data_IF_492880026196
#
_entry.id   IF_492880026196
#
_cell.length_a   1.000
_cell.length_b   1.000
_cell.length_c   1.000
_cell.angle_alpha   90.00
_cell.angle_beta   90.00
_cell.angle_gamma   90.00
#
_symmetry.space_group_name_H-M   'P 1'
#
loop_
_entity.id
_entity.type
_entity.pdbx_description
1 polymer ?
#
# COMPACT_ATOMS: atom_id res chain seq x y z
N UNK A 1 -12.26 -22.56 5.14
CA UNK A 1 -13.31 -21.16 5.66
C UNK A 1 -12.18 -20.10 5.10
N UNK A 2 -11.18 -20.01 6.74
CA UNK A 2 -10.89 -19.10 7.43
C UNK A 2 -9.11 -18.81 6.07
N UNK A 3 -8.28 -19.99 5.77
CA UNK A 3 -7.54 -19.76 5.32
C UNK A 3 -7.60 -18.98 3.92
N UNK A 4 -8.55 -19.44 2.75
CA UNK A 4 -9.38 -18.79 1.74
C UNK A 4 -9.36 -17.24 2.15
N UNK A 5 -10.02 -17.01 3.17
CA UNK A 5 -10.14 -15.20 3.74
C UNK A 5 -8.96 -14.73 3.76
N UNK A 6 -7.62 -15.21 4.58
CA UNK A 6 -6.55 -14.86 4.85
C UNK A 6 -5.31 -14.79 3.43
N UNK A 7 -5.19 -15.40 2.50
CA UNK A 7 -4.94 -15.34 1.39
C UNK A 7 -5.65 -14.37 0.34
N UNK A 8 -7.09 -14.45 0.30
CA UNK A 8 -7.17 -13.30 -0.03
C UNK A 8 -6.99 -11.66 0.21
N UNK A 9 -7.08 -11.52 1.83
CA UNK A 9 -7.01 -10.79 2.07
C UNK A 9 -5.81 -10.30 1.83
N UNK A 10 -4.77 -10.95 2.06
CA UNK A 10 -3.45 -11.03 1.26
C UNK A 10 -3.14 -10.60 0.46
N UNK A 11 -3.53 -10.95 -0.55
CA UNK A 11 -3.69 -10.47 -2.09
C UNK A 11 -4.30 -8.98 -2.41
N UNK A 12 -5.38 -8.81 -2.23
CA UNK A 12 -5.80 -7.10 -1.48
C UNK A 12 -5.03 -6.37 -0.84
N UNK A 13 -4.37 -7.03 -0.24
CA UNK A 13 -3.10 -5.84 0.36
C UNK A 13 -2.37 -5.77 -0.21
N UNK A 14 -1.63 -6.47 -0.85
CA UNK A 14 -0.34 -6.47 -2.20
C UNK A 14 -0.49 -5.69 -3.13
N UNK A 15 -1.87 -6.14 -3.46
CA UNK A 15 -2.84 -5.29 -4.92
C UNK A 15 -2.67 -3.70 -4.66
N UNK A 16 -2.91 -3.66 -3.48
CA UNK A 16 -3.47 -1.96 -2.84
C UNK A 16 -1.99 -1.42 -2.95
N UNK A 17 -1.07 -2.16 -3.07
CA UNK A 17 0.39 -1.21 -2.73
C UNK A 17 0.60 -0.87 -4.50
N UNK A 18 0.40 -1.66 -5.53
CA UNK A 18 0.37 -1.41 -6.85
C UNK A 18 -0.35 -0.48 -7.81
N UNK A 19 -1.61 -0.37 -7.15
CA UNK A 19 -2.88 0.49 -7.77
C UNK A 19 -2.58 2.11 -7.15
N UNK A 20 -1.58 2.29 -6.15
CA UNK A 20 -1.05 3.60 -6.03
C UNK A 20 -0.38 3.93 -6.75
N UNK A 21 -0.46 4.55 -7.58
CA UNK A 21 0.59 5.22 -8.47
C UNK A 21 0.67 6.88 -9.03
N UNK A 22 1.65 7.51 -9.31
CA UNK A 22 1.84 8.89 -9.56
C UNK A 22 0.70 9.92 -10.16
N UNK A 23 -0.69 9.00 -11.55
CA UNK A 23 -1.13 9.53 -11.71
C UNK A 23 -2.42 9.62 -11.05
N UNK A 24 -2.89 8.69 -10.11
CA UNK A 24 -4.14 8.51 -9.14
C UNK A 24 -3.36 8.74 -7.54
N UNK A 25 -2.02 9.31 -7.11
CA UNK A 25 -1.61 9.14 -5.74
C UNK A 25 -2.62 11.08 -5.49
N UNK A 26 -3.41 11.60 -5.81
CA UNK A 26 -3.83 13.15 -5.86
C UNK A 26 -5.01 12.27 -5.56
N UNK A 27 -5.97 11.30 -5.82
CA UNK A 27 -6.56 10.58 -5.64
C UNK A 27 -6.76 9.43 -4.30
N UNK A 28 -5.92 8.60 -4.21
CA UNK A 28 -5.91 7.31 -3.95
C UNK A 28 -5.00 7.21 -2.16
N UNK A 29 -4.24 8.48 -2.52
CA UNK A 29 -3.22 8.69 -1.22
C UNK A 29 -3.81 10.16 -0.60
N UNK A 30 -4.91 9.29 0.79
CA UNK A 30 -5.24 11.18 1.33
C UNK A 30 -4.20 11.83 2.01
N UNK A 31 -3.34 11.43 2.39
CA UNK A 31 -2.09 12.51 2.92
C UNK A 31 -1.90 13.36 1.63
N UNK A 32 -1.87 13.36 0.82
CA UNK A 32 -1.19 13.33 -0.27
C UNK A 32 -2.24 14.34 -1.02
N UNK A 33 -3.85 13.87 -1.04
CA UNK A 33 -4.51 14.60 -1.39
C UNK A 33 -5.26 15.86 -0.75
N UNK A 34 -4.73 15.59 0.62
CA UNK A 34 -4.96 17.08 1.43
C UNK A 34 -3.76 18.26 1.36
N UNK A 35 -2.69 17.63 1.09
CA UNK A 35 -1.34 18.24 1.11
C UNK A 35 -1.63 20.12 0.62
N UNK A 36 -1.63 20.90 0.18
CA UNK A 36 -1.75 21.99 -0.44
C UNK A 36 -0.69 21.96 -1.96
N UNK A 37 -0.78 22.99 -2.41
CA UNK A 37 0.36 22.58 -3.81
C UNK A 37 2.27 23.31 -3.61
N UNK A 38 2.31 23.50 -2.74
CA UNK A 38 3.64 23.84 -2.24
C UNK A 38 3.95 22.60 -1.24
N UNK A 39 3.36 22.18 -0.76
CA UNK A 39 3.91 20.82 0.07
C UNK A 39 3.54 19.53 -1.21
N UNK A 40 2.95 19.21 -1.99
CA UNK A 40 2.85 18.34 -2.85
C UNK A 40 4.53 18.92 -3.62
N UNK A 41 4.61 19.99 -4.22
CA UNK A 41 5.62 20.05 -4.87
C UNK A 41 7.15 19.59 -4.22
N UNK A 42 7.11 19.86 -2.72
CA UNK A 42 8.25 19.36 -2.45
C UNK A 42 8.13 17.55 -1.85
N UNK A 43 7.10 17.40 -2.14
CA UNK A 43 7.18 15.70 -1.47
C UNK A 43 7.81 14.84 -2.76
N UNK A 44 8.19 14.12 -1.98
CA UNK A 44 8.75 13.23 -2.78
C UNK A 44 7.95 11.42 -3.06
N UNK A 45 7.32 11.71 -4.02
CA UNK A 45 6.06 10.85 -4.74
C UNK A 45 6.71 9.80 -5.18
N UNK A 46 7.71 9.64 -5.73
CA UNK A 46 7.91 8.92 -6.56
C UNK A 46 8.92 7.53 -5.43
N UNK A 47 9.75 8.14 -4.70
CA UNK A 47 10.52 7.00 -3.33
C UNK A 47 9.49 7.07 -2.45
N UNK A 48 8.31 7.53 -1.83
CA UNK A 48 7.58 7.41 -0.81
C UNK A 48 6.81 6.11 -1.81
N UNK A 49 6.10 6.47 -2.84
CA UNK A 49 5.46 4.88 -3.35
C UNK A 49 6.57 3.79 -3.57
N UNK A 50 7.29 4.11 -3.86
CA UNK A 50 8.26 2.60 -4.45
C UNK A 50 8.04 2.30 -2.74
N UNK A 51 8.29 3.15 -1.45
CA UNK A 51 8.40 2.44 -0.31
C UNK A 51 7.51 1.82 0.05
N UNK A 52 5.89 2.81 0.14
CA UNK A 52 4.45 2.51 -0.08
C UNK A 52 4.25 0.71 -0.41
N UNK A 53 4.92 0.31 -2.05
CA UNK A 53 4.41 -0.76 -2.24
C UNK A 53 5.03 -1.83 -1.57
N UNK A 54 6.85 -1.94 -1.61
CA UNK A 54 7.50 -2.81 -0.34
C UNK A 54 6.60 -2.72 1.08
N UNK A 55 6.32 -1.91 1.70
CA UNK A 55 5.45 -1.86 2.97
C UNK A 55 4.21 -2.56 2.92
N UNK A 56 3.15 -2.37 1.64
CA UNK A 56 2.48 -3.47 1.27
C UNK A 56 2.61 -4.75 1.91
N UNK A 57 3.23 -5.04 0.48
CA UNK A 57 4.39 -6.60 0.12
C UNK A 57 4.21 -6.97 1.35
N UNK A 58 5.15 -6.16 2.46
CA UNK A 58 5.44 -6.99 3.80
C UNK A 58 4.40 -6.99 4.43
N UNK A 59 3.56 -6.90 4.66
CA UNK A 59 2.74 -6.70 5.71
C UNK A 59 1.46 -7.80 5.06
N UNK A 60 1.41 -7.93 3.43
CA UNK A 60 0.57 -9.18 3.07
C UNK A 60 1.74 -10.50 3.13
N UNK A 61 2.64 -10.80 3.11
CA UNK A 61 3.74 -11.38 3.10
C UNK A 61 3.59 -11.96 5.27
N UNK A 62 3.95 -11.07 5.78
CA UNK A 62 3.61 -11.14 7.52
C UNK A 62 2.46 -11.44 7.81
N UNK A 63 1.69 -11.44 7.26
CA UNK A 63 0.27 -11.88 7.56
C UNK A 63 0.04 -13.46 7.23
N UNK A 64 0.36 -13.80 5.94
CA UNK A 64 0.22 -15.14 5.57
C UNK A 64 1.02 -15.96 6.69
N UNK A 65 2.84 -15.71 7.07
CA UNK A 65 3.72 -15.99 7.71
C UNK A 65 3.41 -16.08 9.15
N UNK A 66 2.60 -14.52 9.94
CA UNK A 66 1.55 -15.37 10.88
C UNK A 66 0.24 -16.26 11.23
N UNK A 67 -0.31 -15.97 9.95
CA UNK A 67 -1.59 -17.04 10.29
C UNK A 67 -0.60 -18.50 10.27
N UNK A 68 0.08 -18.83 8.97
CA UNK A 68 0.45 -20.60 9.55
C UNK A 68 1.73 -20.93 10.41
N UNK A 69 2.58 -20.04 11.08
CA UNK A 69 3.01 -20.18 12.02
C UNK A 69 2.58 -20.07 13.43
N UNK A 70 1.75 -19.26 13.41
CA UNK A 70 0.83 -19.15 14.75
C UNK A 70 -0.27 -19.77 15.11
#
# INVERSE_FOLDING_TARGET
MMTFAVIFTSLIISLSGYIVNVKNADVLLADYNTMSKDEKNRFDLINYLKFFRKFMLNVSLYTLFTYYIF
#
